data_IF_608814321286
#
_entry.id   IF_608814321286
#
_cell.length_a   1.000
_cell.length_b   1.000
_cell.length_c   1.000
_cell.angle_alpha   90.00
_cell.angle_beta   90.00
_cell.angle_gamma   90.00
#
_symmetry.space_group_name_H-M   'P 1'
#
loop_
_entity.id
_entity.type
_entity.pdbx_description
1 polymer ?
#
# COMPACT_ATOMS: atom_id res chain seq x y z
N UNK A 1 -14.27 36.66 14.03
CA UNK A 1 -13.36 35.27 13.84
C UNK A 1 -13.73 34.14 14.55
N UNK A 2 -14.42 33.26 13.88
CA UNK A 2 -14.76 31.85 14.45
C UNK A 2 -13.36 31.15 15.27
N UNK A 3 -13.55 30.41 16.10
CA UNK A 3 -12.39 29.95 17.18
C UNK A 3 -11.68 29.10 15.94
N UNK A 4 -10.27 28.60 15.72
CA UNK A 4 -9.56 27.81 15.05
C UNK A 4 -9.46 26.74 15.89
N UNK A 5 -10.88 25.97 15.64
CA UNK A 5 -10.35 23.97 16.13
C UNK A 5 -9.04 23.93 16.32
N UNK A 6 -8.60 23.31 17.29
CA UNK A 6 -7.36 22.61 17.23
C UNK A 6 -7.42 21.47 16.63
N UNK A 7 -6.69 21.20 15.58
CA UNK A 7 -7.08 19.43 15.04
C UNK A 7 -6.21 19.28 13.98
N UNK A 8 -4.99 19.88 13.79
CA UNK A 8 -3.86 19.76 13.11
C UNK A 8 -2.88 20.17 13.66
N UNK A 9 -1.95 18.66 14.03
CA UNK A 9 -0.24 18.84 13.89
C UNK A 9 -0.10 17.25 14.12
N UNK A 10 -0.83 16.17 14.07
CA UNK A 10 -0.52 14.91 14.32
C UNK A 10 -0.83 14.27 13.08
N UNK A 11 -1.70 15.04 12.13
CA UNK A 11 -2.43 13.94 10.72
C UNK A 11 -1.31 14.23 9.44
N UNK A 12 -0.28 15.01 9.34
CA UNK A 12 0.67 15.70 8.42
C UNK A 12 2.23 14.60 8.47
N UNK A 13 2.09 13.44 9.30
CA UNK A 13 3.24 12.90 9.05
C UNK A 13 3.17 11.79 8.11
N UNK A 14 4.22 12.43 7.13
CA UNK A 14 4.76 11.57 6.16
C UNK A 14 5.32 9.96 6.32
N UNK A 15 4.64 9.35 6.05
CA UNK A 15 4.95 7.42 6.22
C UNK A 15 4.78 7.06 4.60
N UNK A 16 6.47 6.42 4.52
CA UNK A 16 6.97 5.73 3.55
C UNK A 16 5.62 4.72 3.38
N UNK A 17 6.14 3.98 2.03
CA UNK A 17 5.24 3.02 1.48
C UNK A 17 5.31 1.60 2.33
N UNK A 18 6.50 1.66 2.41
CA UNK A 18 7.00 0.11 3.23
C UNK A 18 6.52 0.05 4.98
N UNK A 19 6.52 1.37 5.11
CA UNK A 19 6.16 1.18 6.97
C UNK A 19 4.18 0.75 6.66
N UNK A 20 3.98 1.92 5.95
CA UNK A 20 2.15 1.33 5.50
C UNK A 20 2.03 0.31 5.25
N UNK A 21 2.47 -0.19 4.56
CA UNK A 21 2.20 -1.84 4.11
C UNK A 21 2.64 -2.91 5.15
N UNK A 22 3.67 -2.45 5.97
CA UNK A 22 4.26 -3.50 7.41
C UNK A 22 3.37 -2.97 8.43
N UNK A 23 2.77 -2.31 8.21
CA UNK A 23 1.81 -1.86 9.28
C UNK A 23 0.20 -2.08 9.16
N UNK A 24 -0.20 -2.35 7.74
CA UNK A 24 -1.60 -2.30 7.47
C UNK A 24 -1.92 -4.22 7.39
N UNK A 25 -1.09 -4.59 6.53
CA UNK A 25 -0.57 -6.40 6.11
C UNK A 25 -0.73 -6.76 7.40
N UNK A 26 -1.97 -8.02 7.32
CA UNK A 26 -2.03 -9.00 8.72
C UNK A 26 -2.65 -10.17 8.00
N UNK A 27 -2.67 -11.28 8.84
CA UNK A 27 -2.80 -12.46 8.31
C UNK A 27 -4.35 -12.83 8.87
N UNK A 28 -5.00 -12.96 7.80
CA UNK A 28 -6.72 -12.70 7.34
C UNK A 28 -7.19 -11.76 6.78
N UNK A 29 -6.20 -10.60 6.01
CA UNK A 29 -6.43 -9.51 5.51
C UNK A 29 -5.88 -8.36 5.66
N UNK A 30 -5.78 -7.10 5.75
CA UNK A 30 -5.42 -5.93 5.70
C UNK A 30 -6.55 -5.03 6.76
N UNK A 31 -5.81 -3.89 7.14
CA UNK A 31 -6.74 -3.39 8.31
C UNK A 31 -7.74 -2.59 7.70
N UNK A 32 -9.04 -1.80 7.66
CA UNK A 32 -10.12 -1.54 7.00
C UNK A 32 -10.32 -0.16 8.04
N UNK A 33 -10.16 0.22 8.71
CA UNK A 33 -10.32 1.21 9.53
C UNK A 33 -9.20 2.01 9.92
N UNK A 34 -9.07 3.24 10.26
CA UNK A 34 -7.90 4.82 10.83
C UNK A 34 -6.90 4.89 9.26
N UNK A 35 -6.94 6.17 9.90
CA UNK A 35 -5.37 7.08 8.75
C UNK A 35 -4.38 5.93 7.87
N UNK A 36 -3.91 5.24 8.79
CA UNK A 36 -3.05 4.11 8.25
C UNK A 36 -4.03 3.43 6.90
N UNK A 37 -4.81 2.74 7.08
CA UNK A 37 -5.89 2.12 6.34
C UNK A 37 -6.00 3.27 4.81
N UNK A 38 -6.09 4.26 5.65
CA UNK A 38 -7.16 5.10 4.52
C UNK A 38 -5.89 5.69 3.11
N UNK A 39 -4.18 5.30 4.16
CA UNK A 39 -2.76 5.71 3.40
C UNK A 39 -2.40 4.79 2.70
N UNK A 40 -3.32 3.33 3.29
CA UNK A 40 -2.80 1.95 2.52
C UNK A 40 -3.55 1.97 1.11
N UNK A 41 -5.06 1.89 1.21
CA UNK A 41 -6.00 2.24 0.37
C UNK A 41 -5.29 3.00 -0.99
N UNK A 42 -5.17 4.63 -0.49
CA UNK A 42 -4.42 5.31 -1.87
C UNK A 42 -3.56 4.77 -2.41
N UNK A 43 -2.23 4.08 -1.61
CA UNK A 43 -0.96 3.48 -1.83
C UNK A 43 -0.82 2.64 -3.00
N UNK A 44 -2.22 1.54 -2.69
CA UNK A 44 -2.49 0.21 -3.77
C UNK A 44 -2.93 0.79 -4.95
N UNK A 45 -3.52 1.92 -5.14
CA UNK A 45 -3.95 2.85 -6.78
C UNK A 45 -2.57 2.62 -7.56
N UNK A 46 -1.29 2.46 -7.28
CA UNK A 46 0.26 2.71 -7.86
C UNK A 46 0.54 1.33 -7.22
N UNK A 47 1.67 0.22 -8.58
CA UNK A 47 2.09 -0.30 -8.33
C UNK A 47 3.76 -0.25 -7.73
N UNK A 48 4.75 -0.35 -7.34
CA UNK A 48 6.02 0.15 -7.09
C UNK A 48 7.29 -0.62 -7.90
N UNK A 49 6.61 -1.23 -8.92
CA UNK A 49 7.08 -2.12 -10.11
C UNK A 49 6.29 -1.79 -11.45
N UNK A 50 6.95 -2.18 -12.77
CA UNK A 50 6.25 -1.77 -13.93
C UNK A 50 5.82 -2.91 -14.25
N UNK A 51 4.09 -3.43 -14.78
CA UNK A 51 3.63 -4.33 -15.30
C UNK A 51 4.43 -5.25 -16.62
N UNK A 52 4.34 -4.30 -17.73
CA UNK A 52 5.01 -4.35 -18.80
C UNK A 52 6.23 -5.48 -18.90
N UNK A 53 7.32 -5.10 -17.80
CA UNK A 53 8.69 -5.86 -17.19
C UNK A 53 7.94 -6.93 -16.85
N UNK A 54 7.44 -7.50 -16.20
CA UNK A 54 6.92 -9.15 -15.81
C UNK A 54 6.68 -9.98 -16.79
N UNK A 55 7.65 -11.31 -16.79
CA UNK A 55 7.66 -12.33 -17.76
C UNK A 55 6.72 -13.57 -17.03
N UNK A 56 5.33 -13.14 -17.90
CA UNK A 56 4.71 -14.11 -17.16
C UNK A 56 4.88 -15.54 -17.85
N UNK A 57 4.46 -16.23 -17.59
CA UNK A 57 4.42 -17.95 -17.96
C UNK A 57 2.86 -17.78 -18.45
N UNK A 58 2.36 -19.32 -19.80
CA UNK A 58 1.65 -19.11 -20.42
C UNK A 58 0.10 -19.28 -19.75
N UNK A 59 0.20 -19.73 -18.58
CA UNK A 59 -0.99 -19.89 -17.82
C UNK A 59 -1.49 -18.65 -17.08
N UNK A 60 -0.63 -17.60 -17.07
CA UNK A 60 -0.44 -15.83 -16.32
C UNK A 60 -0.90 -16.43 -14.64
N UNK A 61 -0.03 -17.46 -14.32
CA UNK A 61 -0.12 -17.94 -12.54
C UNK A 61 1.21 -17.45 -12.45
N UNK A 62 2.37 -17.29 -12.78
CA UNK A 62 3.94 -16.72 -12.24
C UNK A 62 4.60 -15.89 -13.20
N UNK A 63 5.41 -14.98 -12.48
CA UNK A 63 6.56 -14.51 -13.24
C UNK A 63 7.79 -14.88 -12.91
N UNK A 64 8.36 -14.55 -13.85
CA UNK A 64 10.16 -14.99 -13.40
C UNK A 64 10.27 -13.92 -12.78
N UNK A 65 10.33 -12.78 -12.39
CA UNK A 65 10.39 -11.44 -11.56
C UNK A 65 9.98 -12.17 -10.12
N UNK A 66 8.97 -12.44 -9.75
CA UNK A 66 8.51 -13.25 -8.15
C UNK A 66 7.98 -12.06 -8.25
N UNK A 67 7.29 -11.06 -8.68
CA UNK A 67 7.04 -9.93 -7.97
C UNK A 67 5.10 -9.93 -8.85
N UNK A 68 4.30 -10.05 -7.27
CA UNK A 68 3.17 -10.25 -7.42
C UNK A 68 2.73 -8.58 -6.18
N UNK A 69 1.04 -8.75 -6.32
CA UNK A 69 0.96 -7.60 -5.48
C UNK A 69 0.72 -6.55 -5.44
N UNK A 70 -0.19 -5.70 -4.69
CA UNK A 70 -0.02 -4.08 -4.84
C UNK A 70 1.63 -3.77 -3.56
N UNK A 71 2.24 -5.26 -3.13
CA UNK A 71 3.87 -4.82 -2.36
C UNK A 71 4.87 -5.06 -3.12
N UNK A 72 4.53 -5.60 -4.50
CA UNK A 72 5.80 -6.23 -5.23
C UNK A 72 6.42 -7.39 -4.30
N UNK A 73 5.92 -8.07 -3.36
CA UNK A 73 6.95 -8.87 -3.21
C UNK A 73 6.28 -10.56 -3.89
N UNK A 74 7.32 -11.52 -3.18
CA UNK A 74 6.66 -13.19 -3.96
C UNK A 74 5.74 -13.52 -3.23
N UNK A 75 4.88 -14.70 -4.20
CA UNK A 75 3.46 -14.79 -4.02
C UNK A 75 3.37 -16.33 -4.52
#
# INVERSE_FOLDING_TARGET
VPPVTLSGDQDDKFICRICVFTSCAQAGGAKKTGQLALKYTEMKQHFPYDIKYLTWNATHTCNVEQCFCYCGGPG
#
